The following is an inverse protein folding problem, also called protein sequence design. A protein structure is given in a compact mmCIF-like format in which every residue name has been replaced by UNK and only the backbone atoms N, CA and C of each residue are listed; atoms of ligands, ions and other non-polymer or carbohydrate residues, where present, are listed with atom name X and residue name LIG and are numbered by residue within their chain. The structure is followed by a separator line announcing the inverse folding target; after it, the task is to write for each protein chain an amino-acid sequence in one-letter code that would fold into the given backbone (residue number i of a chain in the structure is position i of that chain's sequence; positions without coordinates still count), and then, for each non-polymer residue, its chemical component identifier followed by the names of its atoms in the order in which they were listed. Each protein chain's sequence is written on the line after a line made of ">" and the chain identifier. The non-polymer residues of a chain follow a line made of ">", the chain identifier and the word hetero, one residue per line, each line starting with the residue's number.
data_IF_229467015661
#
_entry.id   IF_229467015661
#
_cell.length_a   1.000
_cell.length_b   1.000
_cell.length_c   1.000
_cell.angle_alpha   90.00
_cell.angle_beta   90.00
_cell.angle_gamma   90.00
#
_symmetry.space_group_name_H-M   'P 1'
#
loop_
_entity.id
_entity.type
_entity.pdbx_description
1 polymer ?
#
# COMPACT_ATOMS: atom_id res chain seq x y z
N UNK A 1 7.45 5.47 16.58
CA UNK A 1 6.33 4.87 15.39
C UNK A 1 6.82 4.11 14.47
N UNK A 2 6.31 2.60 14.67
CA UNK A 2 6.76 1.58 13.29
C UNK A 2 6.55 1.75 11.91
N UNK A 3 5.31 2.63 11.81
CA UNK A 3 4.45 2.81 10.31
C UNK A 3 5.44 3.63 9.44
N UNK A 4 6.12 4.65 10.45
CA UNK A 4 6.72 5.31 9.78
C UNK A 4 8.05 4.95 9.69
N UNK A 5 9.15 4.27 10.01
CA UNK A 5 10.41 4.06 10.29
C UNK A 5 10.40 2.52 9.12
N UNK A 6 9.38 1.67 8.86
CA UNK A 6 9.45 0.55 8.31
C UNK A 6 8.30 0.39 6.93
N UNK A 7 8.41 2.15 6.78
CA UNK A 7 7.44 2.12 5.56
C UNK A 7 8.50 1.98 4.57
N UNK A 8 7.98 1.67 2.81
CA UNK A 8 8.91 2.00 1.95
C UNK A 8 7.97 2.55 1.02
N UNK A 9 8.88 3.67 0.03
CA UNK A 9 8.31 4.18 -1.13
C UNK A 9 7.85 3.11 -2.18
N UNK A 10 7.11 2.87 -2.96
CA UNK A 10 6.71 1.95 -4.12
C UNK A 10 6.25 2.54 -5.40
N UNK A 11 6.74 2.14 -6.51
CA UNK A 11 6.04 2.44 -7.73
C UNK A 11 4.65 1.70 -7.53
N UNK A 12 3.52 2.79 -8.27
CA UNK A 12 2.34 2.00 -8.35
C UNK A 12 1.98 1.50 -9.89
N UNK A 13 1.59 0.41 -10.08
CA UNK A 13 1.06 -0.27 -11.52
C UNK A 13 -0.06 -0.62 -11.04
N UNK A 14 -0.23 -0.11 -12.36
CA UNK A 14 -2.06 -1.03 -12.58
C UNK A 14 -2.19 -2.07 -13.52
N UNK A 15 -3.27 -3.26 -12.45
CA UNK A 15 -3.46 -4.60 -13.00
C UNK A 15 -4.32 -5.51 -12.06
N UNK A 16 -3.96 -6.60 -12.87
CA UNK A 16 -4.38 -7.53 -11.68
C UNK A 16 -3.06 -8.03 -10.84
N UNK A 17 -3.29 -8.04 -9.25
CA UNK A 17 -2.11 -8.11 -8.71
C UNK A 17 -2.28 -10.29 -8.57
N UNK A 18 -0.83 -10.31 -8.38
CA UNK A 18 -0.89 -11.69 -8.82
C UNK A 18 -1.10 -12.80 -7.29
N UNK A 19 -1.98 -13.98 -7.94
CA UNK A 19 -2.61 -14.51 -6.45
C UNK A 19 -1.21 -14.76 -5.92
N UNK A 20 -1.76 -15.10 -4.62
CA UNK A 20 -1.17 -15.18 -3.53
C UNK A 20 -1.38 -15.31 -1.99
N UNK A 21 -0.97 -15.67 -0.48
CA UNK A 21 -1.16 -15.46 0.80
C UNK A 21 -0.54 -14.35 0.79
N UNK A 22 -0.75 -13.05 0.35
CA UNK A 22 -0.32 -12.00 1.07
C UNK A 22 -0.18 -11.50 1.93
N UNK A 23 0.19 -10.87 3.12
CA UNK A 23 -0.18 -10.42 4.25
C UNK A 23 -0.89 -8.72 3.99
N UNK A 24 -1.41 -8.68 5.03
CA UNK A 24 -2.60 -7.23 5.03
C UNK A 24 -1.00 -6.13 5.32
N UNK A 25 -1.75 -5.21 3.99
CA UNK A 25 -0.37 -4.12 3.88
C UNK A 25 -1.06 -2.96 4.11
N UNK A 26 -0.80 -1.86 4.76
CA UNK A 26 -1.12 -0.26 4.93
C UNK A 26 -0.92 0.31 3.52
N UNK A 27 -1.31 0.96 2.74
CA UNK A 27 -0.78 1.55 1.37
C UNK A 27 -1.41 3.03 1.48
N UNK A 28 -0.52 3.79 1.66
CA UNK A 28 -1.29 5.22 1.61
C UNK A 28 -0.58 5.98 0.31
N UNK A 29 -1.01 7.00 -0.04
CA UNK A 29 -0.47 8.04 -1.48
C UNK A 29 0.14 9.05 -0.48
N UNK A 30 0.60 9.69 -1.33
CA UNK A 30 2.08 10.84 -0.74
C UNK A 30 0.93 12.29 -0.76
N UNK A 31 -0.33 12.54 -1.30
CA UNK A 31 -0.69 13.55 -1.53
C UNK A 31 -1.20 14.43 0.00
N UNK A 32 -1.05 15.31 0.21
CA UNK A 32 -0.99 15.83 1.67
C UNK A 32 -2.35 16.33 1.39
N UNK A 33 -3.15 17.30 0.44
CA UNK A 33 -4.45 17.53 0.47
C UNK A 33 -5.78 16.80 0.30
N UNK A 34 -5.22 15.56 -0.28
CA UNK A 34 -6.45 14.38 -0.44
C UNK A 34 -5.55 13.39 -0.37
N UNK A 35 -5.64 12.60 1.07
CA UNK A 35 -4.81 11.80 1.64
C UNK A 35 -5.70 10.74 1.65
N UNK A 36 -5.13 9.58 1.20
CA UNK A 36 -6.25 8.21 1.22
C UNK A 36 -4.76 7.18 1.44
N UNK A 37 -5.61 6.30 2.38
CA UNK A 37 -4.79 4.98 2.79
C UNK A 37 -6.37 3.88 2.37
N UNK A 38 -5.40 2.67 2.45
CA UNK A 38 -6.70 1.06 2.00
C UNK A 38 -5.09 0.50 2.51
N UNK A 39 -6.12 -1.36 2.94
CA UNK A 39 -5.28 -2.33 3.20
C UNK A 39 -5.33 -3.33 1.96
N UNK A 40 -4.37 -3.34 1.19
CA UNK A 40 -4.06 -4.02 0.59
C UNK A 40 -3.64 -5.45 0.71
N UNK A 41 -3.77 -6.95 0.59
CA UNK A 41 -2.89 -8.02 0.46
C UNK A 41 -1.91 -7.74 -0.87
N UNK A 42 -1.01 -7.61 -0.22
CA UNK A 42 0.80 -7.58 -1.02
C UNK A 42 1.62 -8.14 -0.09
N UNK A 43 2.84 -8.12 -1.34
CA UNK A 43 3.89 -8.32 -0.89
C UNK A 43 5.02 -7.25 -0.22
N UNK A 44 5.19 -6.88 0.98
CA UNK A 44 5.87 -5.91 1.61
C UNK A 44 7.04 -5.84 1.40
N UNK A 45 7.47 -6.47 0.85
CA UNK A 45 9.07 -6.08 -0.10
C UNK A 45 9.16 -6.04 -1.80
N UNK A 46 7.78 -6.13 -2.33
CA UNK A 46 7.58 -5.31 -3.50
C UNK A 46 8.73 -4.45 -3.88
N UNK A 47 8.93 -4.78 -5.15
CA UNK A 47 9.62 -3.17 -5.79
C UNK A 47 8.62 -2.43 -6.08
N UNK A 48 7.52 -3.18 -6.97
CA UNK A 48 6.32 -2.31 -7.79
C UNK A 48 5.09 -2.95 -6.97
N UNK A 49 3.88 -1.84 -6.57
CA UNK A 49 2.81 -2.24 -6.16
C UNK A 49 1.90 -1.94 -7.37
N UNK A 50 1.32 -3.63 -7.61
CA UNK A 50 -0.02 -4.09 -8.51
C UNK A 50 -1.23 -3.42 -8.04
N UNK A 51 -2.29 -2.82 -8.36
CA UNK A 51 -3.03 -2.47 -8.31
C UNK A 51 -4.35 -2.41 -9.40
N UNK A 52 -5.69 -2.90 -8.84
CA UNK A 52 -6.56 -2.60 -9.79
C UNK A 52 -7.06 -1.54 -10.13
N UNK A 53 -7.43 -1.19 -11.16
CA UNK A 53 -8.39 0.10 -11.68
C UNK A 53 -9.50 1.17 -9.90
N UNK A 54 -9.70 -0.28 -9.80
CA UNK A 54 -10.86 0.59 -8.57
C UNK A 54 -9.64 0.97 -7.36
N UNK A 55 -8.45 0.61 -6.97
CA UNK A 55 -7.64 0.57 -6.07
C UNK A 55 -6.70 1.78 -6.37
N UNK A 56 -6.81 2.29 -7.35
CA UNK A 56 -6.04 3.15 -7.93
C UNK A 56 -6.99 4.08 -7.62
N UNK A 57 -8.42 4.38 -8.11
CA UNK A 57 -9.11 5.30 -7.82
C UNK A 57 -9.30 5.70 -6.67
N UNK A 58 -9.82 4.98 -5.85
CA UNK A 58 -10.16 4.78 -4.69
C UNK A 58 -9.07 5.39 -3.36
N UNK A 59 -7.20 5.42 -3.83
CA UNK A 59 -6.17 5.72 -3.22
C UNK A 59 -5.81 6.96 -3.89
N UNK A 60 -6.44 7.63 -5.28
CA UNK A 60 -6.58 8.70 -5.71
C UNK A 60 -5.02 8.14 -6.26
N UNK A 61 -4.38 7.72 -6.86
CA UNK A 61 -3.16 7.20 -8.21
C UNK A 61 -3.45 7.09 -9.34
N UNK A 62 -2.51 6.86 -9.64
CA UNK A 62 -1.99 6.65 -11.19
C UNK A 62 -1.19 5.57 -11.17
N UNK A 63 -1.16 4.72 -12.59
CA UNK A 63 0.21 4.15 -12.73
C UNK A 63 0.88 4.93 -12.99
N UNK A 64 2.27 4.75 -12.48
CA UNK A 64 3.69 5.24 -12.32
C UNK A 64 4.04 6.18 -10.77
N UNK A 65 2.75 6.55 -10.16
CA UNK A 65 2.97 7.21 -8.58
C UNK A 65 3.37 6.32 -8.05
N UNK A 66 3.83 7.07 -6.73
CA UNK A 66 4.25 6.63 -5.86
C UNK A 66 3.20 6.45 -4.52
N UNK A 67 3.64 5.31 -3.36
CA UNK A 67 2.89 5.32 -2.53
C UNK A 67 3.79 4.95 -1.36
N UNK A 68 3.46 5.02 0.09
CA UNK A 68 3.41 4.32 1.04
C UNK A 68 3.24 3.28 1.01
N UNK A 69 4.14 1.90 1.29
CA UNK A 69 3.41 0.78 1.91
C UNK A 69 4.09 0.51 3.11
N UNK A 70 3.47 -0.58 4.27
CA UNK A 70 3.69 -1.06 5.38
C UNK A 70 3.06 -2.47 5.36
N UNK A 71 3.35 -3.07 6.18
CA UNK A 71 3.25 -4.44 6.66
C UNK A 71 2.24 -4.38 7.71
N UNK A 72 0.89 -4.71 7.58
CA UNK A 72 0.10 -4.27 9.08
C UNK A 72 0.84 -5.82 9.90
N UNK A 73 1.17 -5.55 10.92
CA UNK A 73 1.38 -6.86 12.27
C UNK A 73 -0.01 -6.71 12.78
N UNK A 74 -0.27 -8.31 13.33
CA UNK A 74 -1.27 -8.60 13.50
C UNK A 74 -1.24 -8.57 15.44
N UNK A 75 -0.45 -7.83 16.03
CA UNK A 75 -0.46 -7.58 17.29
C UNK A 75 -1.01 -6.06 17.02
N UNK A 76 -2.37 -5.83 17.75
CA UNK A 76 -2.84 -4.81 18.61
C UNK A 76 -2.14 -4.74 19.84
N UNK A 77 -1.90 -3.77 19.81
CA UNK A 77 -1.07 -3.20 21.27
C UNK A 77 -2.17 -2.92 22.03
N UNK A 78 -1.65 -4.28 23.11
CA UNK A 78 -2.98 -4.14 24.22
C UNK A 78 -2.38 -2.98 24.91
N UNK A 79 -3.03 -2.00 25.23
CA UNK A 79 -2.46 -0.96 26.05
C UNK A 79 -3.09 -1.02 27.25
#
# INVERSE_FOLDING_TARGET
>A
MRAIRKSRLVEVAEGQPAPGDYPACLVANENYHHFRAALVRADPQTSRLVLTAAQLDALKCRAGDHVRLVRLCAEEKTV
#
